data_IF_576582276394
#
_entry.id   IF_576582276394
#
_cell.length_a   1.000
_cell.length_b   1.000
_cell.length_c   1.000
_cell.angle_alpha   90.00
_cell.angle_beta   90.00
_cell.angle_gamma   90.00
#
_symmetry.space_group_name_H-M   'P 1'
#
loop_
_entity.id
_entity.type
_entity.pdbx_description
1 polymer ?
#
# COMPACT_ATOMS: atom_id res chain seq x y z
N UNK A 1 -52.94 46.18 -11.79
CA UNK A 1 -51.48 45.47 -11.80
C UNK A 1 -51.15 45.81 -10.52
N UNK A 2 -51.07 45.09 -9.75
CA UNK A 2 -49.99 44.75 -8.86
C UNK A 2 -49.15 43.93 -8.81
N UNK A 3 -47.58 43.85 -8.63
CA UNK A 3 -46.65 43.09 -8.42
C UNK A 3 -46.29 42.52 -6.95
N UNK A 4 -46.40 41.22 -7.37
CA UNK A 4 -46.27 40.25 -6.21
C UNK A 4 -44.76 40.55 -5.78
N UNK A 5 -44.40 40.72 -5.03
CA UNK A 5 -43.11 40.82 -4.06
C UNK A 5 -42.89 39.10 -3.51
N UNK A 6 -42.02 38.34 -3.93
CA UNK A 6 -41.51 37.25 -3.53
C UNK A 6 -40.80 37.22 -2.44
N UNK A 7 -40.96 37.33 -1.22
CA UNK A 7 -39.79 36.99 -0.52
C UNK A 7 -39.66 35.87 -0.29
N UNK A 8 -37.97 35.59 -0.70
CA UNK A 8 -37.20 34.48 -0.46
C UNK A 8 -36.15 34.61 0.84
N UNK A 9 -36.91 33.29 2.07
CA UNK A 9 -36.81 33.23 3.06
C UNK A 9 -35.76 32.66 2.90
N UNK A 10 -34.43 32.52 3.22
CA UNK A 10 -33.25 32.00 3.94
C UNK A 10 -33.66 31.45 4.88
N UNK A 11 -33.69 30.18 5.05
CA UNK A 11 -33.16 29.03 6.12
C UNK A 11 -32.15 28.89 6.30
N UNK A 12 -31.63 29.28 7.71
CA UNK A 12 -29.81 28.66 8.03
C UNK A 12 -30.14 27.04 7.55
N UNK A 13 -28.96 27.04 7.58
CA UNK A 13 -29.30 24.83 7.28
C UNK A 13 -28.35 24.82 8.46
N UNK A 14 -28.60 23.57 9.10
CA UNK A 14 -28.16 23.42 10.59
C UNK A 14 -26.88 23.30 10.58
N UNK A 15 -25.96 23.46 11.44
CA UNK A 15 -24.62 23.34 11.51
C UNK A 15 -24.67 21.99 11.89
N UNK A 16 -23.91 21.41 10.91
CA UNK A 16 -23.51 19.99 10.87
C UNK A 16 -22.56 19.76 12.76
N UNK A 17 -23.05 18.60 13.35
CA UNK A 17 -22.43 18.55 14.90
C UNK A 17 -21.09 18.39 14.64
N UNK A 18 -20.11 19.37 15.02
CA UNK A 18 -18.49 19.06 15.30
C UNK A 18 -18.91 18.12 15.87
N UNK A 19 -18.08 17.09 15.15
CA UNK A 19 -17.78 15.30 15.43
C UNK A 19 -16.93 15.40 16.84
N UNK A 20 -17.62 15.25 18.28
CA UNK A 20 -16.67 14.82 19.31
C UNK A 20 -16.01 14.15 18.83
N UNK A 21 -14.68 14.59 18.92
CA UNK A 21 -13.08 13.84 18.87
C UNK A 21 -13.01 13.10 20.50
N UNK A 22 -13.70 11.89 20.55
CA UNK A 22 -13.22 10.40 21.32
C UNK A 22 -11.84 10.56 21.34
N UNK A 23 -11.24 10.88 22.44
CA UNK A 23 -10.30 10.49 22.70
C UNK A 23 -9.73 8.84 22.70
N UNK A 24 -8.80 8.64 21.81
CA UNK A 24 -9.26 6.86 22.10
C UNK A 24 -8.33 6.65 23.30
N UNK A 25 -8.96 5.41 23.30
CA UNK A 25 -8.78 4.69 24.82
C UNK A 25 -7.45 4.51 24.59
N UNK A 26 -6.85 4.03 25.80
CA UNK A 26 -5.28 4.30 26.23
C UNK A 26 -4.68 3.27 25.48
N UNK A 27 -3.56 3.70 24.39
CA UNK A 27 -3.30 2.81 23.55
C UNK A 27 -2.27 1.64 23.82
N UNK A 28 -2.17 0.45 23.62
CA UNK A 28 -1.41 -1.01 23.60
C UNK A 28 -0.65 -1.23 23.01
N UNK A 29 0.44 -1.00 23.38
CA UNK A 29 1.47 -1.58 22.40
C UNK A 29 2.06 -3.19 22.61
N UNK A 30 1.79 -3.82 21.73
CA UNK A 30 1.73 -5.35 21.32
C UNK A 30 2.98 -5.72 20.40
N UNK A 31 3.98 -6.48 21.20
CA UNK A 31 5.31 -7.04 20.06
C UNK A 31 4.57 -8.03 19.49
N UNK A 32 4.80 -7.45 18.15
CA UNK A 32 4.10 -8.48 16.59
C UNK A 32 5.47 -10.08 16.63
N UNK A 33 6.88 -8.95 16.89
CA UNK A 33 8.11 -9.96 16.46
C UNK A 33 9.31 -9.71 16.94
N UNK A 34 9.96 -10.27 17.52
CA UNK A 34 11.29 -10.04 18.15
C UNK A 34 11.74 -11.43 18.03
N UNK A 35 13.42 -10.99 17.47
CA UNK A 35 14.23 -12.23 17.69
C UNK A 35 15.52 -11.28 17.70
N UNK A 36 16.48 -12.30 18.70
CA UNK A 36 17.72 -11.26 19.01
C UNK A 36 18.77 -11.56 17.64
N UNK A 37 19.71 -10.24 17.64
CA UNK A 37 20.40 -9.91 16.31
C UNK A 37 19.62 -10.20 15.29
N UNK A 38 18.16 -9.83 15.03
CA UNK A 38 17.56 -9.77 13.99
C UNK A 38 17.06 -8.02 13.73
N UNK A 39 16.83 -7.74 12.47
CA UNK A 39 16.12 -6.57 12.19
C UNK A 39 14.99 -6.94 11.88
N UNK A 40 13.16 -6.22 12.02
CA UNK A 40 12.11 -6.52 11.59
C UNK A 40 11.61 -5.22 10.98
N UNK A 41 11.44 -5.20 10.05
CA UNK A 41 10.60 -3.77 9.30
C UNK A 41 9.91 -3.64 8.23
N UNK A 42 9.50 -2.39 7.52
CA UNK A 42 8.50 -1.83 6.24
C UNK A 42 7.52 -2.82 6.14
N UNK A 43 6.21 -2.78 7.36
CA UNK A 43 4.89 -3.36 7.28
C UNK A 43 4.00 -2.92 5.96
N UNK A 44 4.20 -1.53 5.41
CA UNK A 44 3.48 -0.69 4.92
C UNK A 44 3.97 -1.34 3.33
N UNK A 45 5.07 -2.25 2.98
CA UNK A 45 5.66 -2.40 2.12
C UNK A 45 4.85 -3.87 1.51
N UNK A 46 4.39 -4.73 2.58
CA UNK A 46 3.98 -5.67 2.55
C UNK A 46 2.44 -5.95 2.58
N UNK A 47 1.71 -5.00 3.97
CA UNK A 47 0.52 -4.71 3.59
C UNK A 47 0.24 -5.65 4.94
N UNK A 48 -1.13 -5.15 5.38
CA UNK A 48 -1.89 -5.56 6.85
C UNK A 48 -3.27 -5.69 6.23
N UNK A 49 -4.23 -6.87 6.50
CA UNK A 49 -5.24 -7.34 6.71
C UNK A 49 -6.08 -7.85 7.67
N UNK A 50 -6.93 -7.91 7.74
CA UNK A 50 -8.13 -8.67 9.16
C UNK A 50 -9.18 -8.67 8.68
N UNK A 51 -9.59 -9.58 8.98
CA UNK A 51 -11.17 -10.63 9.12
C UNK A 51 -11.77 -10.75 10.51
N UNK A 52 -12.59 -9.50 10.86
CA UNK A 52 -12.77 -9.66 12.75
C UNK A 52 -11.63 -9.89 13.32
N UNK A 53 -11.10 -10.66 14.35
CA UNK A 53 -10.04 -10.70 15.05
C UNK A 53 -9.31 -10.88 14.60
N UNK A 54 -9.21 -11.74 13.05
CA UNK A 54 -7.89 -12.20 12.93
C UNK A 54 -7.46 -11.46 11.74
N UNK A 55 -5.86 -11.16 12.43
CA UNK A 55 -5.18 -9.56 11.37
C UNK A 55 -3.62 -10.75 10.96
N UNK A 56 -3.23 -10.30 9.54
CA UNK A 56 -2.29 -10.60 9.35
C UNK A 56 -1.71 -9.84 8.26
N UNK A 57 -0.29 -9.61 9.12
CA UNK A 57 1.09 -8.61 8.85
C UNK A 57 1.76 -9.44 8.42
N UNK A 58 2.53 -8.47 6.92
CA UNK A 58 3.65 -8.90 6.74
C UNK A 58 4.25 -7.94 6.57
N UNK A 59 6.43 -8.32 6.52
CA UNK A 59 7.06 -7.17 7.16
C UNK A 59 8.65 -8.25 6.71
N UNK A 60 9.05 -7.18 6.30
CA UNK A 60 10.76 -7.54 6.27
C UNK A 60 11.29 -8.31 7.63
N UNK A 61 12.11 -9.22 7.52
CA UNK A 61 13.34 -9.76 8.77
C UNK A 61 14.49 -9.59 8.13
N UNK A 62 15.68 -9.54 8.54
CA UNK A 62 16.71 -9.67 8.17
C UNK A 62 18.11 -9.78 9.59
N UNK A 63 19.55 -9.51 9.30
CA UNK A 63 20.59 -9.99 9.88
C UNK A 63 20.61 -8.05 10.74
N UNK A 64 20.38 -8.04 11.93
CA UNK A 64 20.40 -6.70 12.81
C UNK A 64 22.21 -5.97 12.31
N UNK A 65 21.88 -4.88 12.22
CA UNK A 65 23.93 -4.45 11.62
C UNK A 65 23.17 -2.85 12.55
N UNK A 66 23.83 -2.53 13.25
CA UNK A 66 23.77 -0.91 14.03
C UNK A 66 24.53 -0.17 12.91
N UNK A 67 23.91 0.80 12.12
CA UNK A 67 24.22 1.42 11.30
C UNK A 67 24.05 3.09 11.63
N UNK A 68 23.91 3.37 12.99
CA UNK A 68 23.63 4.93 13.26
C UNK A 68 21.89 5.20 13.26
N UNK A 69 22.33 6.18 13.69
CA UNK A 69 20.36 6.93 13.72
C UNK A 69 19.53 7.28 12.55
N UNK A 70 20.37 7.64 11.18
CA UNK A 70 19.71 8.50 10.22
C UNK A 70 19.85 6.78 9.15
N UNK A 71 20.51 5.97 9.71
CA UNK A 71 20.20 4.34 8.63
C UNK A 71 19.00 3.19 9.49
N UNK A 72 18.70 2.71 8.11
CA UNK A 72 17.37 1.44 8.73
C UNK A 72 19.19 0.27 9.44
N UNK A 73 18.65 -0.17 10.31
CA UNK A 73 19.54 -0.65 11.45
C UNK A 73 19.48 -2.65 10.22
N UNK A 74 19.81 -2.84 9.93
CA UNK A 74 19.57 -3.94 8.66
C UNK A 74 21.40 -4.38 7.98
N UNK A 75 21.57 -5.38 8.12
CA UNK A 75 22.98 -6.18 7.37
C UNK A 75 22.14 -6.18 5.61
N UNK A 76 22.97 -5.19 4.52
CA UNK A 76 21.92 -5.50 3.03
C UNK A 76 22.94 -6.63 2.66
N UNK A 77 23.92 -6.78 2.83
CA UNK A 77 24.70 -7.83 2.18
C UNK A 77 24.58 -9.31 2.84
N UNK A 78 23.44 -9.45 3.98
CA UNK A 78 23.23 -10.81 4.57
C UNK A 78 21.40 -11.23 4.10
N UNK A 79 21.38 -12.37 3.78
CA UNK A 79 19.44 -12.29 3.27
C UNK A 79 18.44 -11.83 4.03
N UNK A 80 17.75 -11.27 3.25
CA UNK A 80 16.80 -11.05 4.20
C UNK A 80 15.31 -12.00 3.54
N UNK A 81 14.48 -12.03 4.52
CA UNK A 81 13.13 -12.79 4.77
C UNK A 81 11.67 -11.91 4.16
N UNK A 82 11.05 -12.39 3.96
CA UNK A 82 9.49 -11.78 4.04
C UNK A 82 8.81 -12.68 4.60
N UNK A 83 8.27 -12.17 6.01
CA UNK A 83 7.39 -12.77 6.43
C UNK A 83 6.43 -12.51 6.68
N UNK A 84 4.84 -13.22 7.33
CA UNK A 84 4.26 -12.74 8.11
C UNK A 84 3.93 -13.27 9.76
N UNK A 85 2.99 -12.00 10.19
CA UNK A 85 2.81 -12.57 11.49
C UNK A 85 0.82 -12.69 11.30
N UNK A 86 0.75 -13.79 12.31
CA UNK A 86 -0.94 -13.89 12.10
C UNK A 86 -1.25 -13.63 13.78
N UNK A 87 -2.22 -12.88 13.67
CA UNK A 87 -3.01 -13.37 15.35
C UNK A 87 -4.78 -13.80 14.78
N UNK A 88 -4.93 -14.13 15.60
CA UNK A 88 -6.82 -14.62 15.81
C UNK A 88 -6.90 -14.24 17.20
N UNK A 89 -7.03 -13.43 17.51
CA UNK A 89 -7.57 -12.46 18.74
C UNK A 89 -7.13 -10.97 18.79
N UNK A 90 -7.26 -10.86 17.76
CA UNK A 90 -7.38 -9.11 17.72
C UNK A 90 -6.23 -8.27 17.99
N UNK A 91 -5.03 -8.89 17.52
CA UNK A 91 -3.57 -8.47 17.99
C UNK A 91 -3.10 -8.95 18.77
N UNK A 92 -4.02 -9.24 20.18
CA UNK A 92 -3.28 -9.75 21.62
C UNK A 92 -2.09 -10.24 21.73
N UNK A 93 -2.17 -11.65 20.76
CA UNK A 93 -1.44 -12.33 20.38
C UNK A 93 -0.86 -12.64 19.10
N UNK A 94 0.38 -12.91 18.39
CA UNK A 94 1.09 -13.09 17.45
C UNK A 94 2.13 -14.31 16.96
N UNK A 95 1.39 -15.34 15.94
CA UNK A 95 3.10 -16.32 15.32
C UNK A 95 3.40 -15.77 14.01
N UNK A 96 4.70 -15.91 14.30
CA UNK A 96 4.85 -15.68 12.57
C UNK A 96 4.69 -16.84 11.30
N UNK A 97 4.29 -16.70 10.42
CA UNK A 97 4.72 -17.48 9.32
C UNK A 97 5.44 -17.31 8.49
N UNK A 98 6.10 -18.54 7.43
CA UNK A 98 7.31 -17.84 6.38
C UNK A 98 6.55 -18.50 5.57
N UNK A 99 6.01 -17.57 4.36
CA UNK A 99 5.34 -18.53 3.31
C UNK A 99 6.21 -18.79 2.00
N UNK A 100 7.74 -18.51 2.37
CA UNK A 100 9.05 -19.28 1.17
C UNK A 100 9.00 -20.41 1.57
N UNK A 101 8.63 -20.90 2.40
CA UNK A 101 8.67 -23.00 2.56
C UNK A 101 7.84 -22.73 1.84
N UNK A 102 6.55 -22.31 1.45
CA UNK A 102 5.90 -22.91 0.35
C UNK A 102 6.10 -22.13 -1.41
N UNK A 103 7.14 -21.69 -1.44
CA UNK A 103 7.50 -21.22 -2.94
C UNK A 103 7.12 -19.59 -3.32
N UNK A 104 6.13 -19.21 -2.06
CA UNK A 104 5.79 -17.84 -2.25
C UNK A 104 6.38 -16.60 -1.41
N UNK A 105 5.98 -15.66 -1.78
CA UNK A 105 6.83 -13.98 -1.48
C UNK A 105 8.37 -14.29 -1.37
N UNK A 106 9.39 -14.65 -1.70
CA UNK A 106 10.48 -14.92 -1.63
C UNK A 106 10.85 -13.57 -2.28
N UNK A 107 12.25 -12.70 -1.64
CA UNK A 107 12.75 -11.84 -1.68
C UNK A 107 13.11 -11.82 -3.50
N UNK A 108 12.93 -10.87 -3.88
CA UNK A 108 12.96 -10.62 -5.02
C UNK A 108 13.65 -9.54 -5.53
N UNK A 109 15.05 -8.86 -6.02
CA UNK A 109 15.30 -7.66 -6.22
C UNK A 109 16.76 -7.08 -5.89
N UNK A 110 17.38 -6.13 -6.10
CA UNK A 110 18.58 -5.48 -5.34
C UNK A 110 18.11 -4.01 -4.81
N UNK A 111 18.69 -4.01 -3.41
CA UNK A 111 19.07 -2.54 -2.90
C UNK A 111 17.77 -2.76 -1.71
N UNK A 112 16.06 -2.65 -1.48
CA UNK A 112 15.44 -2.73 -0.48
C UNK A 112 14.77 -3.75 0.01
N UNK A 113 14.96 -5.10 -1.01
CA UNK A 113 13.99 -6.21 -0.61
C UNK A 113 15.52 -7.49 -0.51
N UNK A 114 16.24 -6.83 0.02
CA UNK A 114 17.32 -7.93 0.10
C UNK A 114 17.57 -9.09 -0.59
N UNK A 115 19.02 -10.13 -0.58
CA UNK A 115 19.58 -11.26 -1.14
C UNK A 115 18.29 -12.23 -0.87
N UNK A 116 17.44 -13.94 -1.20
CA UNK A 116 16.79 -14.38 -0.60
C UNK A 116 17.98 -15.10 0.07
N UNK A 117 17.42 -16.04 0.80
CA UNK A 117 18.28 -17.03 1.29
C UNK A 117 18.62 -17.88 0.48
N UNK A 118 19.68 -18.22 0.64
CA UNK A 118 20.33 -19.51 -0.20
C UNK A 118 19.53 -20.29 -0.42
N UNK A 119 19.43 -20.80 -1.70
CA UNK A 119 18.71 -21.87 -2.48
C UNK A 119 17.08 -21.61 -2.02
N UNK A 120 16.57 -20.42 -1.99
CA UNK A 120 15.55 -20.13 -2.54
C UNK A 120 14.85 -19.41 -3.58
N UNK A 121 14.51 -19.35 -4.81
CA UNK A 121 14.30 -18.95 -5.80
C UNK A 121 13.03 -18.68 -6.38
N UNK A 122 12.22 -17.08 -6.43
CA UNK A 122 10.95 -16.87 -7.23
C UNK A 122 11.01 -17.55 -8.25
N UNK A 123 9.55 -18.41 -8.05
CA UNK A 123 9.19 -18.75 -9.53
C UNK A 123 9.02 -17.64 -10.63
N UNK A 124 9.07 -18.24 -11.82
CA UNK A 124 9.20 -17.49 -13.05
C UNK A 124 7.60 -16.63 -12.86
N UNK A 125 7.66 -15.48 -13.31
CA UNK A 125 6.29 -14.22 -12.98
C UNK A 125 5.88 -14.97 -14.48
N UNK A 126 4.48 -14.98 -14.03
CA UNK A 126 3.38 -15.18 -15.31
C UNK A 126 2.40 -13.59 -15.32
N UNK A 127 1.80 -13.77 -16.74
CA UNK A 127 0.86 -12.87 -16.66
C UNK A 127 -0.60 -13.55 -15.85
N UNK A 128 -1.03 -12.48 -15.45
CA UNK A 128 -2.36 -12.62 -14.77
C UNK A 128 -3.53 -13.17 -15.67
N UNK A 129 -3.97 -14.21 -15.82
CA UNK A 129 -5.34 -14.99 -16.72
C UNK A 129 -6.62 -14.11 -16.39
N UNK A 130 -6.60 -13.49 -15.41
CA UNK A 130 -7.86 -12.65 -14.98
C UNK A 130 -8.83 -13.47 -14.06
N UNK A 131 -9.73 -12.82 -13.99
CA UNK A 131 -10.82 -13.92 -13.16
C UNK A 131 -10.61 -13.75 -11.67
N UNK A 132 -9.96 -12.87 -10.94
CA UNK A 132 -9.71 -12.63 -9.58
C UNK A 132 -10.75 -12.00 -9.22
N UNK A 133 -11.70 -13.11 -8.04
CA UNK A 133 -12.65 -12.37 -7.05
C UNK A 133 -12.05 -11.37 -5.95
N UNK A 134 -12.09 -9.98 -6.09
CA UNK A 134 -11.67 -9.60 -5.26
C UNK A 134 -12.79 -9.40 -3.58
N UNK A 135 -13.75 -9.49 -4.17
CA UNK A 135 -14.46 -9.47 -2.97
C UNK A 135 -14.54 -11.36 -2.26
N UNK A 136 -13.87 -11.63 -2.53
CA UNK A 136 -14.48 -12.77 -1.89
C UNK A 136 -13.99 -12.85 -0.28
N UNK A 137 -14.04 -13.30 0.20
CA UNK A 137 -13.85 -12.64 1.73
C UNK A 137 -12.75 -12.99 2.72
N UNK A 138 -12.32 -13.94 2.30
CA UNK A 138 -10.70 -14.49 2.71
C UNK A 138 -9.76 -13.76 1.80
N UNK A 139 -9.76 -12.56 0.90
CA UNK A 139 -9.23 -12.24 0.04
C UNK A 139 -7.97 -11.44 0.86
N UNK A 140 -6.67 -11.27 -0.06
CA UNK A 140 -5.37 -10.75 0.49
C UNK A 140 -4.52 -10.73 -0.68
N UNK A 141 -4.07 -9.31 -1.09
CA UNK A 141 -3.26 -9.05 -2.29
C UNK A 141 -2.01 -8.20 -1.45
N UNK A 142 -0.85 -8.84 -2.26
CA UNK A 142 0.58 -8.21 -1.62
C UNK A 142 1.43 -7.55 -3.08
N UNK A 143 1.85 -6.70 -3.41
CA UNK A 143 2.14 -6.30 -4.30
C UNK A 143 3.81 -5.83 -4.28
N UNK A 144 4.66 -5.96 -4.86
CA UNK A 144 6.10 -6.77 -5.03
C UNK A 144 6.58 -5.39 -5.74
N UNK A 145 7.49 -4.76 -5.09
CA UNK A 145 8.63 -4.28 -6.21
C UNK A 145 9.45 -5.22 -6.73
N UNK A 146 10.72 -4.69 -7.48
CA UNK A 146 12.04 -5.38 -7.52
C UNK A 146 13.02 -4.43 -7.03
N UNK A 147 12.86 -3.06 -7.59
CA UNK A 147 13.91 -1.93 -7.36
C UNK A 147 12.77 -0.64 -6.86
N UNK A 148 13.34 0.33 -6.25
CA UNK A 148 12.57 1.52 -5.84
C UNK A 148 12.38 2.64 -6.96
N UNK A 149 13.80 2.41 -7.78
CA UNK A 149 13.86 3.18 -8.82
C UNK A 149 13.38 2.94 -10.68
N UNK A 150 13.84 1.79 -10.71
CA UNK A 150 13.42 1.25 -12.25
C UNK A 150 13.30 -0.20 -12.69
N UNK A 151 13.22 -0.73 -11.37
CA UNK A 151 12.60 -2.13 -11.78
C UNK A 151 10.76 -2.12 -11.88
N UNK A 152 10.52 -3.29 -12.53
CA UNK A 152 8.81 -3.91 -12.59
C UNK A 152 8.66 -4.29 -11.50
N UNK A 153 7.31 -4.53 -11.06
CA UNK A 153 6.87 -4.70 -9.90
C UNK A 153 5.79 -6.24 -9.95
N UNK A 154 5.59 -6.89 -9.46
CA UNK A 154 4.43 -7.94 -9.71
C UNK A 154 3.61 -8.29 -8.46
N UNK A 155 2.85 -9.14 -8.41
CA UNK A 155 1.74 -8.94 -7.46
C UNK A 155 1.42 -10.51 -6.73
N UNK A 156 0.48 -11.13 -5.67
CA UNK A 156 0.35 -12.21 -5.00
C UNK A 156 -1.19 -11.72 -5.10
N UNK A 157 -1.56 -12.80 -4.72
CA UNK A 157 -3.46 -13.14 -4.35
C UNK A 157 -3.32 -14.23 -3.17
N UNK A 158 -4.42 -14.33 -2.41
CA UNK A 158 -4.68 -15.62 -1.97
C UNK A 158 -6.30 -15.30 -1.11
N UNK A 159 -7.19 -16.63 -1.41
CA UNK A 159 -8.02 -16.76 -0.90
C UNK A 159 -8.83 -17.14 -0.05
N UNK A 160 -7.90 -17.68 0.72
CA UNK A 160 -8.04 -18.07 2.42
C UNK A 160 -7.00 -17.36 3.37
N UNK A 161 -7.20 -16.08 3.40
CA UNK A 161 -6.43 -15.28 4.25
C UNK A 161 -4.75 -15.34 4.23
N UNK A 162 -4.38 -15.72 3.30
CA UNK A 162 -2.83 -15.76 3.39
C UNK A 162 -2.35 -17.24 3.83
N UNK A 163 -2.95 -18.32 3.94
CA UNK A 163 -2.40 -19.38 4.03
C UNK A 163 -1.39 -19.89 3.16
N UNK A 164 -2.33 -19.80 1.92
CA UNK A 164 -1.58 -20.05 0.58
C UNK A 164 -1.45 -18.79 -0.57
N UNK A 165 -0.53 -18.30 -1.44
CA UNK A 165 -0.42 -17.32 -2.22
C UNK A 165 -0.17 -17.89 -3.85
N UNK A 166 -1.12 -17.19 -4.73
CA UNK A 166 -0.96 -17.16 -5.99
C UNK A 166 0.01 -16.52 -6.64
N UNK A 167 0.75 -16.50 -7.25
CA UNK A 167 1.72 -15.59 -8.16
C UNK A 167 3.02 -16.16 -8.03
N UNK A 168 4.25 -15.73 -8.66
CA UNK A 168 3.79 -14.21 -8.87
C UNK A 168 3.62 -13.50 -10.02
N UNK A 169 2.58 -12.53 -10.16
CA UNK A 169 1.86 -12.06 -11.50
C UNK A 169 2.38 -10.99 -11.93
N UNK A 170 2.96 -10.37 -12.52
CA UNK A 170 3.18 -9.40 -13.65
C UNK A 170 2.45 -8.17 -13.30
N UNK A 171 2.94 -6.83 -12.86
CA UNK A 171 2.24 -5.53 -13.15
C UNK A 171 2.80 -4.85 -14.34
N UNK A 172 1.93 -4.20 -15.23
CA UNK A 172 2.20 -3.33 -16.20
C UNK A 172 3.42 -2.29 -16.18
N UNK A 173 4.75 -1.98 -16.44
CA UNK A 173 5.01 -0.82 -16.68
C UNK A 173 4.13 1.01 -16.89
N UNK A 174 3.30 0.36 -17.36
CA UNK A 174 2.39 1.46 -17.96
C UNK A 174 3.10 2.57 -18.93
N UNK A 175 4.16 2.12 -19.59
CA UNK A 175 5.03 3.26 -20.04
C UNK A 175 6.03 3.84 -19.40
N UNK A 176 6.15 3.65 -17.90
CA UNK A 176 6.84 4.25 -17.17
C UNK A 176 8.14 3.58 -17.34
N UNK A 177 9.57 4.08 -17.10
CA UNK A 177 10.62 3.80 -16.88
C UNK A 177 10.82 2.65 -15.25
N UNK A 178 9.83 2.89 -14.56
CA UNK A 178 9.93 1.55 -13.59
C UNK A 178 8.74 1.86 -12.56
N UNK A 179 8.26 0.92 -11.76
CA UNK A 179 7.18 0.94 -10.73
C UNK A 179 7.43 0.21 -9.78
N UNK A 180 7.13 0.75 -8.72
CA UNK A 180 7.63 1.02 -7.26
C UNK A 180 6.68 0.35 -6.30
N UNK A 181 6.22 -0.73 -6.57
CA UNK A 181 4.53 -1.38 -6.05
C UNK A 181 4.73 -1.75 -4.72
N UNK A 182 4.24 -0.88 -3.59
CA UNK A 182 3.87 -1.45 -2.19
C UNK A 182 2.45 -2.01 -1.96
N UNK A 183 2.03 -2.24 -0.78
CA UNK A 183 0.75 -3.21 -0.53
C UNK A 183 -0.10 -1.94 -0.61
N UNK A 184 -0.75 -1.25 -1.62
CA UNK A 184 -1.87 -0.20 -1.08
C UNK A 184 -3.01 -0.68 -2.37
N UNK A 185 -4.34 -0.84 -1.95
CA UNK A 185 -5.40 -1.14 -2.80
C UNK A 185 -6.97 -0.82 -2.40
N UNK A 186 -7.60 -0.97 -3.50
CA UNK A 186 -9.27 -0.63 -2.61
C UNK A 186 -10.09 -1.66 -4.00
N UNK A 187 -10.72 -2.35 -3.26
CA UNK A 187 -11.71 -3.65 -3.83
C UNK A 187 -12.65 -2.09 -4.77
N UNK A 188 -13.03 -2.12 -5.37
CA UNK A 188 -14.40 -1.46 -6.43
C UNK A 188 -15.45 -2.66 -6.22
N UNK A 189 -15.31 -4.37 -6.38
CA UNK A 189 -16.30 -4.98 -7.25
C UNK A 189 -15.63 -6.35 -7.53
N UNK A 190 -16.63 -7.55 -7.72
CA UNK A 190 -16.17 -9.04 -7.72
C UNK A 190 -14.95 -9.01 -8.83
N UNK A 191 -14.58 -8.52 -9.44
CA UNK A 191 -13.18 -8.30 -10.77
C UNK A 191 -12.90 -7.13 -11.06
N UNK A 192 -13.26 -6.01 -9.82
CA UNK A 192 -12.98 -4.41 -10.31
C UNK A 192 -11.86 -4.18 -8.99
N UNK A 193 -10.73 -3.57 -9.10
CA UNK A 193 -9.84 -3.43 -8.15
C UNK A 193 -8.98 -2.20 -8.67
N UNK A 194 -8.54 -1.53 -7.55
CA UNK A 194 -7.51 -0.08 -8.29
C UNK A 194 -6.49 -0.24 -7.08
N UNK A 195 -4.98 -0.15 -7.40
CA UNK A 195 -3.77 0.15 -7.10
C UNK A 195 -3.28 1.19 -7.22
N UNK A 196 -2.94 1.54 -5.70
CA UNK A 196 -1.73 2.98 -5.78
C UNK A 196 -0.81 2.76 -5.88
N UNK A 197 0.24 2.82 -6.38
CA UNK A 197 1.69 2.73 -6.89
C UNK A 197 2.43 4.45 -6.86
N UNK A 198 3.64 3.81 -6.84
CA UNK A 198 4.96 5.04 -7.29
C UNK A 198 5.53 4.71 -8.62
N UNK A 199 5.62 5.46 -9.78
CA UNK A 199 6.00 5.62 -10.91
C UNK A 199 7.71 5.81 -10.34
N UNK A 200 8.60 5.80 -11.49
CA UNK A 200 10.04 6.37 -11.77
C UNK A 200 9.78 7.86 -12.54
N UNK A 201 10.13 8.60 -11.80
CA UNK A 201 10.02 9.99 -12.46
C UNK A 201 11.14 10.09 -13.48
N UNK A 202 11.35 11.29 -14.47
CA UNK A 202 11.55 10.93 -15.92
C UNK A 202 13.11 10.86 -15.26
N UNK A 203 14.06 11.25 -14.60
CA UNK A 203 15.28 11.24 -14.08
C UNK A 203 15.69 9.68 -13.56
N UNK A 204 14.86 8.80 -13.76
CA UNK A 204 14.90 7.65 -13.66
C UNK A 204 14.90 7.39 -11.96
N UNK A 205 14.73 7.77 -11.28
CA UNK A 205 14.36 7.97 -9.51
C UNK A 205 13.19 7.91 -9.50
N UNK A 206 12.79 7.20 -8.48
CA UNK A 206 11.42 6.99 -7.37
C UNK A 206 10.68 8.54 -7.38
N UNK A 207 9.68 8.34 -7.45
CA UNK A 207 8.63 9.48 -7.10
C UNK A 207 7.70 10.48 -7.37
N UNK A 208 6.58 9.72 -8.27
CA UNK A 208 5.15 9.93 -8.47
C UNK A 208 4.71 9.36 -8.85
N UNK A 209 3.86 8.89 -7.19
CA UNK A 209 2.43 7.96 -7.20
C UNK A 209 1.38 8.47 -8.63
N UNK A 210 0.85 7.56 -8.47
CA UNK A 210 -0.20 7.02 -9.44
C UNK A 210 -1.18 6.36 -9.10
N UNK A 211 -2.58 6.05 -9.55
CA UNK A 211 -3.20 4.79 -9.49
C UNK A 211 -3.62 4.06 -11.17
N UNK A 212 -3.48 3.15 -10.83
CA UNK A 212 -3.92 1.82 -12.02
C UNK A 212 -5.13 1.34 -11.34
N UNK A 213 -5.98 0.27 -12.79
CA UNK A 213 -7.35 -0.04 -12.03
C UNK A 213 -7.33 -1.26 -13.48
N UNK A 214 -7.70 -2.50 -12.46
CA UNK A 214 -8.23 -3.81 -13.41
C UNK A 214 -9.89 -3.84 -13.17
N UNK A 215 -10.76 -4.00 -14.31
CA UNK A 215 -12.57 -4.67 -14.09
C UNK A 215 -12.29 -5.71 -14.82
N UNK A 216 -11.25 -6.62 -14.83
CA UNK A 216 -11.25 -8.03 -15.48
C UNK A 216 -10.51 -8.59 -14.59
N UNK A 217 -10.51 -8.85 -13.10
CA UNK A 217 -10.28 -9.42 -12.04
C UNK A 217 -8.45 -9.85 -12.17
N UNK A 218 -7.95 -8.88 -12.82
CA UNK A 218 -5.73 -8.46 -12.77
C UNK A 218 -5.53 -8.96 -14.38
N UNK A 219 -6.39 -9.39 -15.07
CA UNK A 219 -5.61 -9.66 -16.50
C UNK A 219 -5.20 -8.48 -17.35
N UNK A 220 -5.90 -7.12 -17.41
CA UNK A 220 -5.66 -6.10 -17.38
C UNK A 220 -5.37 -4.82 -16.32
N UNK A 221 -4.40 -3.91 -16.32
CA UNK A 221 -4.22 -3.04 -15.95
C UNK A 221 -4.21 -1.65 -16.80
N UNK A 222 -5.11 -0.48 -16.02
CA UNK A 222 -5.04 0.74 -16.91
C UNK A 222 -4.90 1.66 -16.10
N UNK A 223 -4.06 2.29 -16.01
CA UNK A 223 -3.57 3.81 -16.04
C UNK A 223 -4.85 4.78 -15.45
N UNK A 224 -5.06 5.45 -14.68
CA UNK A 224 -6.18 6.16 -14.22
C UNK A 224 -5.20 7.30 -14.43
N UNK A 225 -4.65 7.97 -12.86
CA UNK A 225 -4.35 9.02 -12.88
C UNK A 225 -2.98 9.01 -12.08
N UNK A 226 -1.92 10.27 -12.16
CA UNK A 226 -1.51 10.82 -11.28
C UNK A 226 -1.92 11.01 -9.81
N UNK A 227 -1.19 10.76 -8.52
CA UNK A 227 -1.77 11.40 -7.61
C UNK A 227 -1.02 12.76 -6.91
N UNK A 228 -1.39 13.56 -7.25
CA UNK A 228 -0.46 14.89 -7.12
C UNK A 228 -0.24 15.25 -7.88
N UNK A 229 0.53 16.82 -7.77
CA UNK A 229 1.86 17.29 -8.92
C UNK A 229 3.22 16.42 -8.73
N UNK A 230 3.77 16.56 -9.91
CA UNK A 230 5.00 16.05 -9.95
C UNK A 230 5.95 16.51 -8.87
N UNK A 231 6.59 15.81 -8.21
CA UNK A 231 7.70 16.21 -7.03
C UNK A 231 8.82 17.04 -7.60
N UNK A 232 9.74 17.98 -6.58
CA UNK A 232 10.86 18.41 -7.17
C UNK A 232 12.12 17.67 -6.81
N UNK A 233 11.74 16.50 -5.38
CA UNK A 233 12.19 15.67 -4.77
C UNK A 233 11.54 14.42 -5.07
N UNK A 234 11.06 13.45 -4.29
CA UNK A 234 10.16 12.11 -4.17
C UNK A 234 9.05 12.45 -3.30
N UNK A 235 7.63 11.67 -4.09
CA UNK A 235 6.48 11.01 -3.24
C UNK A 235 6.31 10.17 -3.43
N UNK A 236 6.43 9.34 -2.89
CA UNK A 236 6.38 7.77 -2.43
C UNK A 236 5.43 7.26 -1.27
N UNK A 237 5.27 5.94 -1.23
CA UNK A 237 4.21 5.36 -0.62
C UNK A 237 2.50 5.83 -0.17
N UNK A 238 2.04 5.80 -1.63
CA UNK A 238 0.50 6.42 -1.15
C UNK A 238 0.24 5.01 -0.10
N UNK A 239 -0.86 5.71 0.40
CA UNK A 239 -1.87 4.86 1.79
C UNK A 239 -3.63 5.26 1.30
N UNK A 240 -4.16 4.32 0.73
CA UNK A 240 -5.78 5.57 0.56
C UNK A 240 -6.77 4.75 1.38
N UNK A 241 -7.33 5.12 1.23
CA UNK A 241 -8.48 4.94 1.94
C UNK A 241 -9.99 5.50 1.79
N UNK A 242 -11.09 4.64 1.69
CA UNK A 242 -12.26 5.03 0.87
C UNK A 242 -13.29 5.85 2.23
N UNK A 243 -13.13 7.42 1.97
CA UNK A 243 -14.08 7.80 3.28
C UNK A 243 -15.69 8.13 2.60
N UNK A 244 -16.25 7.69 1.00
CA UNK A 244 -17.57 7.68 0.73
C UNK A 244 -17.35 6.78 -0.61
N UNK A 245 -19.29 6.84 -0.91
CA UNK A 245 -18.77 6.11 -2.12
C UNK A 245 -17.87 6.65 -3.79
N UNK A 246 -17.58 7.61 -3.66
CA UNK A 246 -16.97 8.84 -4.23
C UNK A 246 -15.75 9.38 -3.82
N UNK A 247 -15.08 9.19 -2.54
CA UNK A 247 -14.36 10.26 -2.10
C UNK A 247 -13.08 9.05 -1.51
N UNK A 248 -11.93 9.44 -1.47
CA UNK A 248 -11.08 9.09 -1.36
C UNK A 248 -9.95 9.99 -0.53
N UNK A 249 -9.37 9.26 0.88
CA UNK A 249 -8.27 10.23 1.54
C UNK A 249 -6.84 9.20 0.66
N UNK A 250 -6.01 9.99 -0.20
CA UNK A 250 -4.56 9.43 0.03
C UNK A 250 -3.90 9.74 0.86
N UNK A 251 -2.93 9.34 1.67
CA UNK A 251 -1.51 10.00 2.65
C UNK A 251 -0.35 9.82 1.76
N UNK A 252 0.76 10.26 1.52
CA UNK A 252 2.02 10.04 0.87
C UNK A 252 2.91 10.64 1.29
N UNK A 253 4.23 10.08 1.53
CA UNK A 253 5.04 10.32 2.19
C UNK A 253 5.84 11.54 1.15
N UNK A 254 6.48 12.55 1.64
CA UNK A 254 7.02 13.52 0.78
C UNK A 254 8.60 13.82 0.83
N UNK A 255 8.99 14.17 0.34
CA UNK A 255 10.63 14.85 0.15
C UNK A 255 10.92 15.71 -0.85
N UNK A 256 11.89 17.07 -0.48
CA UNK A 256 12.52 17.77 -1.29
C UNK A 256 13.83 17.54 -0.70
N UNK A 257 14.82 18.29 -1.09
CA UNK A 257 15.85 18.40 -0.91
C UNK A 257 16.58 18.61 0.74
N UNK A 258 15.30 18.95 1.19
CA UNK A 258 15.87 20.03 2.93
C UNK A 258 14.75 19.32 3.58
N UNK A 259 13.14 18.79 3.15
CA UNK A 259 12.36 18.75 4.51
C UNK A 259 11.33 17.22 4.37
N UNK A 260 11.24 16.44 4.85
CA UNK A 260 10.05 15.36 4.53
C UNK A 260 9.11 15.64 5.25
N UNK A 261 7.44 15.56 4.56
CA UNK A 261 6.35 15.60 5.62
C UNK A 261 5.49 14.25 4.85
N UNK A 262 4.53 14.08 5.49
CA UNK A 262 3.47 13.64 4.75
C UNK A 262 2.30 14.81 4.38
N UNK A 263 2.10 14.61 3.30
CA UNK A 263 0.93 15.36 2.09
C UNK A 263 -0.51 14.27 1.66
N UNK A 264 -2.16 14.90 2.10
CA UNK A 264 -2.90 14.25 2.18
C UNK A 264 -3.29 14.82 0.73
N UNK A 265 -4.19 13.95 -0.03
CA UNK A 265 -4.57 14.01 -1.12
C UNK A 265 -6.34 13.65 -0.83
N UNK A 266 -7.28 14.72 -1.26
CA UNK A 266 -9.06 14.56 -1.70
C UNK A 266 -9.36 13.87 -2.50
N UNK A 267 -9.81 13.36 -3.07
CA UNK A 267 -10.36 12.87 -4.39
C UNK A 267 -11.95 12.68 -4.17
N UNK A 268 -12.53 13.48 -5.25
CA UNK A 268 -14.14 13.43 -5.16
C UNK A 268 -14.45 12.56 -6.37
N UNK A 269 -15.04 11.79 -6.86
CA UNK A 269 -15.70 10.73 -7.98
C UNK A 269 -15.35 11.39 -9.57
N UNK A 270 -14.59 12.17 -9.91
CA UNK A 270 -14.06 12.95 -10.98
C UNK A 270 -12.75 13.09 -10.63
N UNK A 271 -11.79 11.97 -10.72
CA UNK A 271 -10.54 12.34 -11.07
C UNK A 271 -9.84 13.39 -11.53
N UNK A 272 -10.22 14.45 -11.68
CA UNK A 272 -10.22 15.83 -12.02
C UNK A 272 -10.34 16.91 -10.95
N UNK A 273 -8.91 17.27 -10.28
CA UNK A 273 -9.09 18.00 -9.02
C UNK A 273 -8.83 17.25 -7.82
N UNK A 274 -7.54 17.24 -7.31
CA UNK A 274 -6.82 16.97 -6.25
C UNK A 274 -6.51 17.89 -5.34
N UNK A 275 -7.76 18.27 -4.07
CA UNK A 275 -7.68 19.34 -3.00
C UNK A 275 -6.55 18.67 -1.98
N UNK A 276 -5.45 19.68 -2.22
CA UNK A 276 -4.28 19.59 -1.07
C UNK A 276 -4.54 19.86 0.11
N UNK A 277 -4.73 19.17 1.44
CA UNK A 277 -4.36 19.03 2.30
C UNK A 277 -3.32 19.02 3.16
N UNK A 278 -2.79 19.99 3.50
CA UNK A 278 -1.26 20.12 4.23
C UNK A 278 -1.69 20.12 5.92
N UNK A 279 -0.95 19.80 6.60
CA UNK A 279 -0.77 19.41 8.26
C UNK A 279 0.36 20.04 8.48
N UNK A 280 0.10 21.56 8.95
CA UNK A 280 1.20 21.91 9.47
C UNK A 280 2.21 21.43 10.77
#
# INVERSE_FOLDING_TARGET
MCPLLSFLVCFPLPAEPEGRSVAPASPRHVMIYHESGRFAGWPANHGIWSWGDEILVGFSAGTYKDLGPDRHAIDREKPEQHLLARSRDGGLTWAVEDPSKKGALIPAGRMLHGVPPPGLVEKPWQDCEGGIDFTHPDFAMTLRMTDAHAGPSRFYYSTNRGGDWRGPFRLPLFGLKGVAARTDYLVNGKNDCTVFLTASKPDGQEGRPFCARTRDGGRTWKFLAWIGDEPKGYAIMPSTVRLGPRELLTAIRRRDDTKAWIETYRSQAKFSGVRRLAWG
#
